data_IF_797287281669
#
_entry.id   IF_797287281669
#
_cell.length_a   1.000
_cell.length_b   1.000
_cell.length_c   1.000
_cell.angle_alpha   90.00
_cell.angle_beta   90.00
_cell.angle_gamma   90.00
#
_symmetry.space_group_name_H-M   'P 1'
#
loop_
_entity.id
_entity.type
_entity.pdbx_description
1 polymer ?
#
# COMPACT_ATOMS: atom_id res chain seq x y z
N UNK A 1 5.30 -14.37 14.41
CA UNK A 1 5.29 -14.68 12.30
C UNK A 1 6.08 -14.20 11.23
N UNK A 2 6.65 -14.44 10.57
CA UNK A 2 7.71 -13.96 9.72
C UNK A 2 6.32 -14.14 8.45
N UNK A 3 7.02 -13.07 7.74
CA UNK A 3 5.44 -13.70 6.31
C UNK A 3 6.18 -13.27 5.49
N UNK A 4 6.11 -14.37 4.81
CA UNK A 4 7.17 -14.88 3.55
C UNK A 4 6.76 -13.86 2.96
N UNK A 5 7.62 -14.17 1.17
CA UNK A 5 7.38 -13.91 0.26
C UNK A 5 5.92 -14.81 -0.40
N UNK A 6 5.24 -13.29 -0.96
CA UNK A 6 3.88 -13.55 -1.43
C UNK A 6 4.43 -14.64 -2.98
N UNK A 7 4.26 -15.90 -2.44
CA UNK A 7 4.51 -16.88 -2.88
C UNK A 7 3.42 -17.70 -3.76
N UNK A 8 3.70 -18.46 -5.23
CA UNK A 8 2.67 -18.83 -6.02
C UNK A 8 1.72 -19.81 -5.00
N UNK A 9 1.82 -20.53 -4.17
CA UNK A 9 1.15 -21.35 -3.31
C UNK A 9 -0.01 -20.67 -2.21
N UNK A 10 0.28 -19.59 -2.47
CA UNK A 10 -0.97 -18.58 -1.95
C UNK A 10 -2.20 -18.52 -2.88
N UNK A 11 -3.32 -17.78 -2.55
CA UNK A 11 -4.32 -17.68 -3.16
C UNK A 11 -4.13 -17.26 -4.73
N UNK A 12 -4.33 -17.88 -6.27
CA UNK A 12 -3.92 -16.60 -7.44
C UNK A 12 -4.35 -15.79 -7.61
N UNK A 13 -5.70 -16.11 -7.26
CA UNK A 13 -6.91 -15.26 -7.40
C UNK A 13 -7.05 -13.56 -6.72
N UNK A 14 -6.77 -14.22 -5.43
CA UNK A 14 -6.72 -13.12 -4.57
C UNK A 14 -5.65 -12.11 -4.92
N UNK A 15 -4.18 -12.84 -5.45
CA UNK A 15 -2.81 -11.82 -5.76
C UNK A 15 -3.32 -11.46 -7.05
N UNK A 16 -4.25 -11.93 -8.00
CA UNK A 16 -3.97 -11.15 -9.40
C UNK A 16 -4.94 -9.81 -8.95
N UNK A 17 -6.21 -10.01 -8.07
CA UNK A 17 -7.24 -9.07 -7.89
C UNK A 17 -6.39 -7.77 -7.41
N UNK A 18 -5.25 -7.64 -6.46
CA UNK A 18 -4.70 -7.11 -5.38
C UNK A 18 -3.68 -6.37 -6.56
N UNK A 19 -2.71 -7.30 -7.49
CA UNK A 19 -2.21 -6.62 -8.40
C UNK A 19 -3.48 -5.71 -9.23
N UNK A 20 -4.06 -6.21 -9.74
CA UNK A 20 -5.42 -5.26 -10.74
C UNK A 20 -5.42 -3.82 -9.85
N UNK A 21 -6.18 -3.99 -8.82
CA UNK A 21 -6.71 -2.85 -7.81
C UNK A 21 -5.38 -2.29 -7.41
N UNK A 22 -3.87 -2.54 -7.44
CA UNK A 22 -2.59 -1.63 -7.11
C UNK A 22 -2.66 -1.12 -8.86
N UNK A 23 -2.94 -1.54 -9.72
CA UNK A 23 -2.46 -0.66 -10.93
C UNK A 23 -4.17 -0.03 -11.38
N UNK A 24 -4.46 -0.28 -10.83
CA UNK A 24 -5.78 1.31 -10.83
C UNK A 24 -5.43 2.63 -9.97
N UNK A 25 -5.10 2.05 -8.47
CA UNK A 25 -4.55 2.79 -7.90
C UNK A 25 -3.13 4.05 -8.58
N UNK A 26 -2.42 3.50 -9.05
CA UNK A 26 -1.35 4.03 -9.95
C UNK A 26 -1.68 4.95 -11.35
N UNK A 27 -2.70 4.54 -11.43
CA UNK A 27 -3.64 5.17 -12.43
C UNK A 27 -3.89 6.51 -11.96
N UNK A 28 -4.55 6.69 -11.06
CA UNK A 28 -5.13 7.35 -10.60
C UNK A 28 -4.09 8.87 -9.73
N UNK A 29 -2.92 8.65 -9.83
CA UNK A 29 -1.70 8.85 -9.02
C UNK A 29 -1.43 10.58 -9.88
N UNK A 30 -1.89 11.20 -8.91
CA UNK A 30 -1.01 12.91 -9.49
C UNK A 30 0.43 12.95 -9.62
N UNK A 31 0.75 13.77 -10.36
CA UNK A 31 2.49 14.01 -10.13
C UNK A 31 2.88 14.82 -9.36
N UNK A 32 1.67 15.96 -9.27
CA UNK A 32 2.05 16.83 -8.45
C UNK A 32 1.54 16.58 -6.93
N UNK A 33 0.89 15.91 -6.83
CA UNK A 33 0.46 15.21 -5.45
C UNK A 33 1.19 15.58 -4.16
N UNK A 34 1.22 15.97 -3.21
CA UNK A 34 1.88 16.02 -1.63
C UNK A 34 1.39 15.27 -0.51
N UNK A 35 0.51 14.22 -0.72
CA UNK A 35 0.09 13.15 -0.30
C UNK A 35 1.24 12.27 -0.05
N UNK A 36 2.24 12.36 1.02
CA UNK A 36 2.91 11.01 1.23
C UNK A 36 3.56 9.79 0.79
N UNK A 37 1.97 9.25 0.66
CA UNK A 37 1.75 8.13 0.36
C UNK A 37 2.12 8.03 -1.49
N UNK A 38 0.94 8.88 -2.10
CA UNK A 38 1.36 9.63 -3.45
C UNK A 38 2.99 9.61 -4.06
N UNK A 39 3.31 10.52 -2.93
CA UNK A 39 4.59 10.58 -3.59
C UNK A 39 5.73 9.41 -3.28
N UNK A 40 5.43 8.32 -2.79
CA UNK A 40 6.08 7.31 -2.14
C UNK A 40 5.92 6.18 -3.51
N UNK A 41 4.48 6.21 -4.01
CA UNK A 41 4.27 5.51 -5.23
C UNK A 41 5.05 6.01 -6.41
N UNK A 42 4.67 7.72 -6.60
CA UNK A 42 5.54 7.64 -7.90
C UNK A 42 6.94 7.42 -7.88
N UNK A 43 8.14 7.61 -6.74
CA UNK A 43 9.29 7.48 -6.71
C UNK A 43 9.61 5.72 -7.06
N UNK A 44 7.94 5.18 -6.42
CA UNK A 44 8.73 3.27 -7.21
C UNK A 44 8.18 3.41 -8.58
N UNK A 45 7.58 4.40 -8.93
CA UNK A 45 6.93 4.08 -10.37
C UNK A 45 8.12 4.87 -11.33
N UNK A 46 8.87 5.42 -10.81
CA UNK A 46 10.00 6.38 -11.49
C UNK A 46 11.54 5.35 -11.47
N UNK A 47 11.26 4.96 -9.99
CA UNK A 47 12.85 3.95 -10.40
C UNK A 47 12.49 2.35 -10.59
N UNK A 48 11.57 1.66 -10.37
CA UNK A 48 10.96 0.35 -11.09
C UNK A 48 10.13 0.23 -12.39
N UNK A 49 9.35 0.97 -12.50
CA UNK A 49 8.59 0.83 -13.74
C UNK A 49 7.38 0.64 -12.86
N UNK A 50 5.84 0.81 -13.70
CA UNK A 50 4.81 0.20 -13.50
C UNK A 50 4.20 -1.21 -12.98
N UNK A 51 4.43 -1.88 -13.52
CA UNK A 51 4.19 -3.32 -13.29
C UNK A 51 4.54 -4.33 -11.49
N UNK A 52 6.12 -3.67 -12.06
CA UNK A 52 6.80 -3.76 -10.12
C UNK A 52 6.28 -3.26 -9.17
N UNK A 53 6.06 -1.64 -9.77
CA UNK A 53 5.74 -0.52 -8.38
C UNK A 53 4.58 -1.51 -8.10
N UNK A 54 3.06 -2.08 -8.94
CA UNK A 54 2.16 -2.22 -8.52
C UNK A 54 2.31 -3.78 -8.09
N UNK A 55 3.03 -4.66 -8.51
CA UNK A 55 3.13 -5.71 -7.10
C UNK A 55 3.84 -5.38 -6.52
N UNK A 56 4.87 -4.15 -5.92
CA UNK A 56 5.22 -3.88 -4.39
C UNK A 56 4.16 -3.29 -3.43
N UNK A 57 3.58 -2.36 -4.16
CA UNK A 57 2.07 -1.56 -3.81
C UNK A 57 0.98 -2.92 -3.07
N UNK A 58 0.46 -4.08 -3.79
CA UNK A 58 0.25 -5.23 -3.45
C UNK A 58 0.68 -6.35 -2.43
N UNK A 59 1.90 -6.45 -2.79
CA UNK A 59 2.23 -6.99 -1.35
C UNK A 59 2.54 -5.97 -0.04
N UNK A 60 2.38 -4.98 -0.24
CA UNK A 60 2.26 -3.50 0.89
C UNK A 60 0.80 -4.01 1.43
N UNK A 61 0.17 -4.17 0.84
CA UNK A 61 -1.23 -3.97 1.37
C UNK A 61 -1.65 -5.37 1.67
N UNK A 62 -1.29 -6.70 0.58
CA UNK A 62 -1.06 -7.76 1.74
C UNK A 62 -1.24 -7.67 3.00
N UNK A 63 0.23 -7.17 3.49
CA UNK A 63 1.21 -7.26 4.68
C UNK A 63 0.05 -6.82 5.95
N UNK A 64 -0.45 -5.75 5.47
CA UNK A 64 -1.90 -4.94 6.11
C UNK A 64 -2.74 -5.75 6.40
N UNK A 65 -3.25 -5.77 5.05
CA UNK A 65 -4.43 -6.75 5.70
C UNK A 65 -3.98 -8.18 6.69
N UNK A 66 -3.17 -8.69 6.07
CA UNK A 66 -3.05 -9.76 7.13
C UNK A 66 -2.44 -9.56 8.59
N UNK A 67 -1.77 -8.16 8.74
CA UNK A 67 -2.08 -7.53 10.21
C UNK A 67 -3.17 -7.43 10.81
N UNK A 68 -4.08 -6.83 9.90
CA UNK A 68 -5.74 -6.31 10.75
C UNK A 68 -6.33 -7.93 10.63
N UNK A 69 -6.16 -9.05 9.94
CA UNK A 69 -7.18 -10.22 10.22
C UNK A 69 -6.57 -11.03 11.58
N UNK A 70 -5.26 -11.27 11.75
CA UNK A 70 -4.40 -11.23 12.77
C UNK A 70 -4.46 -11.09 13.66
N UNK A 71 -5.10 -9.68 14.06
CA UNK A 71 -5.33 -8.75 15.05
C UNK A 71 -6.90 -8.51 15.51
N UNK A 72 -7.68 -9.25 14.64
CA UNK A 72 -9.00 -8.48 14.84
C UNK A 72 -9.28 -7.27 14.68
N UNK A 73 -8.43 -6.53 13.65
CA UNK A 73 -8.56 -5.26 13.70
C UNK A 73 -9.51 -4.57 12.57
N UNK A 74 -10.10 -3.60 12.45
CA UNK A 74 -10.28 -2.42 11.27
C UNK A 74 -9.37 -1.95 10.43
N UNK A 75 -8.92 -1.87 9.54
CA UNK A 75 -8.18 -0.64 8.71
C UNK A 75 -8.48 0.65 9.50
N UNK A 76 -7.18 1.34 9.59
CA UNK A 76 -7.09 2.36 10.19
C UNK A 76 -6.62 3.55 9.42
N UNK A 77 -6.74 4.37 8.59
CA UNK A 77 -6.01 5.61 8.12
C UNK A 77 -5.30 5.89 9.16
N UNK A 78 -3.92 6.01 9.05
CA UNK A 78 -3.29 6.89 10.21
C UNK A 78 -3.15 8.60 9.28
N UNK A 79 -3.82 9.49 9.84
CA UNK A 79 -3.38 10.96 9.60
C UNK A 79 -2.10 10.79 9.73
N UNK A 80 -1.02 11.60 9.24
CA UNK A 80 -0.10 11.78 9.53
C UNK A 80 -0.08 13.10 10.60
N UNK A 81 -0.16 12.35 11.59
CA UNK A 81 -0.22 13.50 12.84
C UNK A 81 0.97 14.45 13.14
N UNK A 82 0.60 15.96 12.53
CA UNK A 82 1.78 16.53 13.01
C UNK A 82 1.26 17.10 14.52
N UNK A 83 1.96 16.81 15.43
CA UNK A 83 1.95 16.54 16.65
C UNK A 83 1.87 18.47 16.48
N UNK A 84 1.70 19.37 16.19
CA UNK A 84 1.74 20.69 16.54
C UNK A 84 0.09 21.25 16.70
N UNK A 85 -0.97 20.15 15.73
CA UNK A 85 -1.91 20.85 15.79
C UNK A 85 -2.98 20.23 17.02
N UNK A 86 -2.23 19.79 18.32
CA UNK A 86 -2.52 19.11 19.40
C UNK A 86 -1.97 19.90 20.44
N UNK A 87 -1.36 20.85 20.32
CA UNK A 87 -0.84 21.79 21.24
C UNK A 87 -0.93 23.32 20.99
N UNK A 88 -2.07 23.47 20.71
CA UNK A 88 -2.93 24.79 20.59
C UNK A 88 -4.47 24.64 20.86
N UNK A 89 -4.58 23.77 22.19
CA UNK A 89 -5.67 24.49 23.06
C UNK A 89 -4.89 24.54 24.70
#
# INVERSE_FOLDING_TARGET
>A
VRLGRMSKRGDGYIRSLMIQGAHAVLSQLRPDSDQPDDRRLLRWLSRLGRKEAAIRLANRNLRIIWALLQNDQVYQHKPNSNPEAAMSL
#
